data_IF_160474678573
#
_entry.id   IF_160474678573
#
_cell.length_a   1.000
_cell.length_b   1.000
_cell.length_c   1.000
_cell.angle_alpha   90.00
_cell.angle_beta   90.00
_cell.angle_gamma   90.00
#
_symmetry.space_group_name_H-M   'P 1'
#
loop_
_entity.id
_entity.type
_entity.pdbx_description
1 polymer ?
#
# COMPACT_ATOMS: atom_id res chain seq x y z
N UNK A 1 5.49 -7.15 35.10
CA UNK A 1 5.36 -7.81 36.32
C UNK A 1 6.85 -8.12 36.99
N UNK A 2 7.74 -7.97 36.27
CA UNK A 2 9.48 -7.91 36.79
C UNK A 2 9.95 -9.38 36.96
N UNK A 3 9.44 -10.06 36.16
CA UNK A 3 9.78 -11.87 36.01
C UNK A 3 10.07 -11.88 35.05
N UNK A 4 11.55 -12.66 34.76
CA UNK A 4 11.75 -12.99 33.17
C UNK A 4 11.33 -14.49 33.31
N UNK A 5 10.68 -14.34 32.12
CA UNK A 5 10.47 -15.88 31.03
C UNK A 5 11.63 -16.11 30.43
N UNK A 6 12.07 -17.29 30.69
CA UNK A 6 13.68 -18.21 29.78
C UNK A 6 12.77 -18.50 28.29
N UNK A 7 13.75 -18.27 27.31
CA UNK A 7 13.26 -18.96 26.15
C UNK A 7 13.95 -20.38 26.19
N UNK A 8 13.12 -21.52 25.45
CA UNK A 8 13.67 -22.59 25.54
C UNK A 8 13.21 -22.83 24.20
N UNK A 9 13.94 -23.89 23.71
CA UNK A 9 13.57 -24.18 22.47
C UNK A 9 13.84 -26.04 22.97
N UNK A 10 12.74 -26.93 22.41
CA UNK A 10 11.85 -28.27 22.17
C UNK A 10 11.80 -28.41 23.46
N UNK A 11 11.93 -27.93 24.57
CA UNK A 11 10.98 -28.53 25.75
C UNK A 11 9.44 -28.11 26.02
N UNK A 12 8.75 -29.25 26.12
CA UNK A 12 6.90 -28.98 26.65
C UNK A 12 7.30 -27.91 28.64
N UNK A 13 6.46 -27.32 28.79
CA UNK A 13 6.48 -26.76 30.24
C UNK A 13 5.30 -27.03 30.25
N UNK A 14 4.58 -26.91 31.92
CA UNK A 14 3.27 -26.77 32.05
C UNK A 14 2.47 -25.39 31.65
N UNK A 15 3.10 -24.67 32.09
CA UNK A 15 2.66 -23.30 31.33
C UNK A 15 3.85 -22.50 30.48
N UNK A 16 3.78 -22.11 29.22
CA UNK A 16 4.47 -21.57 28.47
C UNK A 16 3.93 -20.73 27.27
N UNK A 17 4.50 -20.05 26.22
CA UNK A 17 4.15 -18.99 25.37
C UNK A 17 4.64 -19.90 24.11
N UNK A 18 3.83 -20.79 23.61
CA UNK A 18 4.72 -21.42 22.04
C UNK A 18 4.51 -20.20 20.77
N UNK A 19 5.68 -19.89 21.03
CA UNK A 19 5.83 -18.65 19.68
C UNK A 19 6.35 -18.91 18.41
N UNK A 20 5.60 -19.07 17.43
CA UNK A 20 6.09 -19.32 15.94
C UNK A 20 5.21 -20.10 15.60
N UNK A 21 5.82 -20.84 13.88
CA UNK A 21 5.44 -21.82 13.04
C UNK A 21 6.36 -23.06 13.77
N UNK A 22 5.78 -23.87 14.18
CA UNK A 22 6.12 -25.24 14.09
C UNK A 22 5.28 -26.72 14.06
N UNK A 23 5.47 -28.32 14.14
CA UNK A 23 4.52 -29.26 13.63
C UNK A 23 3.66 -29.35 15.52
N UNK A 24 4.51 -28.76 15.89
CA UNK A 24 3.94 -29.01 17.33
C UNK A 24 2.47 -27.92 17.30
N UNK A 25 3.04 -26.73 17.08
CA UNK A 25 2.05 -25.60 17.24
C UNK A 25 0.81 -25.99 15.81
N UNK A 26 1.13 -26.48 14.50
CA UNK A 26 0.38 -27.05 13.97
C UNK A 26 -0.44 -27.60 14.03
N UNK A 27 -0.26 -28.84 15.30
CA UNK A 27 -0.71 -29.93 15.41
C UNK A 27 -2.14 -29.05 16.40
N UNK A 28 -1.47 -28.80 17.48
CA UNK A 28 -2.38 -27.98 18.99
C UNK A 28 -3.45 -27.04 18.12
N UNK A 29 -3.22 -26.28 16.89
CA UNK A 29 -4.27 -25.48 16.15
C UNK A 29 -5.32 -26.07 15.12
N UNK A 30 -4.49 -27.58 14.49
CA UNK A 30 -5.17 -28.06 13.47
C UNK A 30 -4.95 -27.41 12.07
N UNK A 31 -4.30 -26.05 11.96
CA UNK A 31 -3.85 -25.62 10.73
C UNK A 31 -3.03 -26.06 10.18
N UNK A 32 -2.89 -25.65 8.81
CA UNK A 32 -2.23 -25.99 7.62
C UNK A 32 -1.04 -24.73 7.51
N UNK A 33 -0.15 -24.29 7.76
CA UNK A 33 0.62 -23.19 7.69
C UNK A 33 0.88 -22.74 6.01
N UNK A 34 0.67 -23.52 5.00
CA UNK A 34 0.66 -23.11 3.82
C UNK A 34 -0.66 -22.58 3.19
N UNK A 35 -2.06 -22.97 3.73
CA UNK A 35 -3.19 -22.84 3.40
C UNK A 35 -3.49 -21.30 4.07
N UNK A 36 -2.46 -20.59 5.20
CA UNK A 36 -3.06 -18.98 5.59
C UNK A 36 -2.70 -18.50 4.76
N UNK A 37 -3.58 -17.49 5.29
CA UNK A 37 -3.31 -15.94 4.48
C UNK A 37 -1.95 -15.30 5.16
N UNK A 38 -1.71 -14.66 4.04
CA UNK A 38 -0.04 -13.69 4.41
C UNK A 38 -0.07 -13.00 5.70
N UNK A 39 0.34 -13.22 6.63
CA UNK A 39 0.54 -12.19 7.38
C UNK A 39 -0.68 -12.47 8.53
N UNK A 40 -1.83 -13.60 8.61
CA UNK A 40 -2.87 -13.77 9.50
C UNK A 40 -2.29 -14.39 10.49
N UNK A 41 -2.90 -14.03 11.55
CA UNK A 41 -2.11 -13.73 13.29
C UNK A 41 -3.15 -15.09 13.90
N UNK A 42 -2.70 -15.58 14.91
CA UNK A 42 -3.14 -16.59 16.02
C UNK A 42 -2.51 -16.41 17.39
N UNK A 43 -3.96 -16.10 18.05
CA UNK A 43 -3.36 -15.90 19.29
C UNK A 43 -4.20 -17.22 20.04
N UNK A 44 -4.29 -18.02 20.70
CA UNK A 44 -4.71 -18.99 20.70
C UNK A 44 -4.43 -19.61 22.06
N UNK A 45 -5.51 -20.24 23.41
CA UNK A 45 -5.29 -20.43 24.58
C UNK A 45 -5.26 -21.75 24.53
N UNK A 46 -4.32 -22.94 24.54
CA UNK A 46 -4.35 -24.40 24.77
C UNK A 46 -4.15 -25.01 26.02
N UNK A 47 -5.04 -24.90 26.92
CA UNK A 47 -5.07 -25.59 28.41
C UNK A 47 -4.72 -24.21 29.17
N UNK A 48 -3.09 -24.26 30.00
CA UNK A 48 -3.25 -23.23 30.77
C UNK A 48 -1.59 -22.77 29.79
N UNK A 49 -1.50 -22.70 28.82
CA UNK A 49 -0.71 -22.07 27.61
C UNK A 49 -1.34 -21.20 26.87
N UNK A 50 -0.48 -20.60 26.22
CA UNK A 50 -1.09 -19.61 24.86
C UNK A 50 0.00 -20.22 23.09
N UNK A 51 -0.66 -20.09 22.49
CA UNK A 51 -0.23 -20.13 21.38
C UNK A 51 -0.10 -19.27 20.38
N UNK A 52 1.06 -18.34 20.49
CA UNK A 52 1.27 -17.27 19.54
C UNK A 52 1.63 -17.48 18.05
N UNK A 53 1.27 -17.88 17.15
CA UNK A 53 1.70 -18.42 16.01
C UNK A 53 0.95 -17.18 14.60
N UNK A 54 1.31 -18.01 13.40
CA UNK A 54 0.73 -17.31 12.16
C UNK A 54 1.18 -17.37 10.98
N UNK A 55 0.94 -16.85 9.90
CA UNK A 55 1.57 -17.01 8.72
C UNK A 55 2.68 -16.27 8.69
N UNK A 56 3.72 -16.53 7.86
CA UNK A 56 4.87 -15.97 7.40
C UNK A 56 4.55 -14.99 6.50
N UNK A 57 4.90 -13.69 6.44
CA UNK A 57 6.36 -13.14 7.42
C UNK A 57 6.20 -12.86 8.91
N UNK A 58 5.09 -11.98 9.28
CA UNK A 58 4.90 -11.23 10.73
C UNK A 58 3.73 -12.32 11.20
N UNK A 59 3.04 -13.15 11.01
CA UNK A 59 1.92 -13.37 11.55
C UNK A 59 2.05 -13.80 13.08
N UNK A 60 3.25 -14.38 13.46
CA UNK A 60 3.80 -14.40 14.65
C UNK A 60 4.35 -13.38 15.42
N UNK A 61 4.80 -12.41 14.73
CA UNK A 61 5.19 -11.44 15.39
C UNK A 61 4.26 -10.61 15.85
N UNK A 62 2.77 -10.50 14.75
CA UNK A 62 1.44 -9.23 15.04
C UNK A 62 0.71 -10.65 16.28
N UNK A 63 0.98 -11.74 16.44
CA UNK A 63 0.34 -12.37 17.50
C UNK A 63 1.27 -12.28 19.05
N UNK A 64 1.90 -11.71 18.87
CA UNK A 64 2.93 -11.33 20.33
C UNK A 64 2.33 -9.81 20.50
N UNK A 65 2.21 -8.84 19.62
CA UNK A 65 2.04 -7.59 19.52
C UNK A 65 0.11 -7.74 20.14
N UNK A 66 -0.86 -8.56 19.26
CA UNK A 66 -1.81 -8.45 19.69
C UNK A 66 -2.15 -9.02 21.08
N UNK A 67 -1.73 -10.08 21.94
CA UNK A 67 -1.51 -10.42 23.14
C UNK A 67 -0.99 -9.06 24.19
N UNK A 68 -0.17 -8.49 23.87
CA UNK A 68 0.53 -7.96 24.58
C UNK A 68 -0.56 -6.31 24.53
N UNK A 69 -0.96 -5.96 23.71
CA UNK A 69 -1.77 -5.05 23.35
C UNK A 69 -3.02 -4.92 24.10
N UNK A 70 -3.86 -6.53 23.61
CA UNK A 70 -5.31 -6.61 23.97
C UNK A 70 -5.82 -7.45 25.11
N UNK A 71 -4.65 -8.29 25.17
CA UNK A 71 -4.42 -8.94 26.47
C UNK A 71 -4.08 -8.93 27.84
N UNK A 72 -3.11 -7.65 27.59
CA UNK A 72 -2.37 -7.13 29.09
C UNK A 72 -2.61 -5.69 28.92
N UNK A 73 -2.76 -5.18 27.41
CA UNK A 73 -2.97 -3.49 28.15
C UNK A 73 -1.79 -2.54 27.66
N UNK A 74 -1.23 -3.41 26.90
CA UNK A 74 0.14 -2.62 26.56
C UNK A 74 -0.29 -1.41 25.54
N UNK A 75 0.19 0.02 25.18
CA UNK A 75 0.03 0.79 24.81
C UNK A 75 1.14 1.23 24.43
N UNK A 76 1.11 1.13 22.58
CA UNK A 76 2.50 1.56 21.70
C UNK A 76 1.92 3.33 21.36
N UNK A 77 2.47 4.39 22.35
CA UNK A 77 2.00 5.72 21.50
C UNK A 77 2.76 6.33 20.51
N UNK A 78 4.25 6.43 20.74
CA UNK A 78 5.12 6.55 19.64
C UNK A 78 6.37 5.44 19.85
N UNK A 79 7.35 5.43 18.83
CA UNK A 79 8.37 5.23 19.07
C UNK A 79 9.18 5.01 20.51
N UNK A 80 9.30 5.97 20.91
CA UNK A 80 9.90 6.21 22.15
C UNK A 80 8.72 5.93 23.64
N UNK A 81 7.44 6.07 23.42
CA UNK A 81 6.56 5.97 23.98
C UNK A 81 5.76 4.75 24.80
N UNK A 82 6.04 3.81 25.46
CA UNK A 82 5.30 2.80 25.81
C UNK A 82 4.86 2.79 27.05
N UNK A 83 3.37 2.44 27.02
CA UNK A 83 2.76 2.58 28.41
C UNK A 83 2.21 0.99 28.70
N UNK A 84 2.91 0.65 30.00
CA UNK A 84 3.17 -0.94 30.53
C UNK A 84 2.36 -0.71 31.66
N UNK A 85 1.11 -1.13 31.46
CA UNK A 85 0.47 -1.66 32.52
C UNK A 85 0.90 -2.13 33.50
N UNK A 86 0.72 -1.62 35.23
CA UNK A 86 1.27 -2.63 36.52
C UNK A 86 0.45 -3.31 36.67
N UNK A 87 1.03 -4.60 37.03
CA UNK A 87 0.30 -5.58 37.76
C UNK A 87 1.24 -6.65 38.66
N UNK A 88 0.58 -6.70 40.18
CA UNK A 88 1.47 -7.15 41.24
C UNK A 88 1.81 -8.99 40.92
N UNK A 89 0.87 -9.53 39.96
CA UNK A 89 1.06 -10.77 40.25
C UNK A 89 1.14 -10.92 38.49
N UNK A 90 1.65 -12.07 38.19
CA UNK A 90 1.73 -12.55 36.53
C UNK A 90 0.09 -13.28 36.25
N UNK A 91 -0.14 -13.20 35.07
CA UNK A 91 -1.69 -13.61 34.86
C UNK A 91 -1.35 -14.09 33.27
N UNK A 92 -2.34 -15.25 33.28
CA UNK A 92 -2.69 -15.50 31.36
C UNK A 92 -4.02 -14.97 31.10
N UNK A 93 -3.93 -13.86 30.36
CA UNK A 93 -5.46 -13.07 30.28
C UNK A 93 -6.17 -14.47 29.34
N UNK A 94 -7.62 -13.54 29.22
CA UNK A 94 -8.69 -14.26 28.94
C UNK A 94 -8.83 -14.04 27.37
N UNK A 95 -8.10 -14.19 26.29
CA UNK A 95 -7.88 -12.86 25.15
C UNK A 95 -7.46 -14.16 23.78
N UNK A 96 -8.16 -14.44 22.94
CA UNK A 96 -8.15 -15.29 21.98
C UNK A 96 -8.58 -15.06 20.34
N UNK A 97 -7.94 -14.63 19.62
CA UNK A 97 -8.05 -13.98 18.16
C UNK A 97 -7.00 -14.78 16.98
N UNK A 98 -7.40 -15.35 16.02
CA UNK A 98 -7.55 -15.15 14.46
C UNK A 98 -8.11 -14.52 13.36
N UNK A 99 -6.93 -13.82 12.93
CA UNK A 99 -7.02 -12.69 11.94
C UNK A 99 -6.05 -12.67 11.20
N UNK A 100 -6.75 -12.65 9.78
CA UNK A 100 -6.23 -12.33 8.46
C UNK A 100 -6.10 -10.46 8.03
N UNK A 101 -5.14 -10.25 8.03
CA UNK A 101 -5.40 -9.00 7.40
C UNK A 101 -5.59 -8.70 6.24
N UNK A 102 -6.64 -7.85 5.61
CA UNK A 102 -7.28 -7.65 4.65
C UNK A 102 -6.74 -7.07 3.50
N UNK A 103 -5.88 -6.11 3.55
CA UNK A 103 -4.35 -5.40 2.92
C UNK A 103 -3.59 -6.50 3.08
N UNK A 104 -3.07 -6.97 1.67
CA UNK A 104 -1.46 -7.13 1.90
C UNK A 104 -0.75 -6.06 2.25
N UNK A 105 -0.63 -4.97 1.61
CA UNK A 105 0.12 -3.90 1.45
C UNK A 105 -0.93 -3.09 2.56
N UNK A 106 0.22 -2.48 3.74
CA UNK A 106 -0.70 -1.68 4.54
C UNK A 106 0.25 -0.36 4.94
N UNK A 107 0.21 0.75 4.01
CA UNK A 107 1.31 2.01 4.27
C UNK A 107 0.33 3.09 5.44
N UNK A 108 0.47 3.83 6.03
CA UNK A 108 0.38 4.52 7.29
C UNK A 108 1.91 5.77 6.90
N UNK A 109 1.50 6.61 6.04
CA UNK A 109 2.22 7.47 5.18
C UNK A 109 2.81 8.74 6.26
N UNK A 110 2.81 8.53 7.56
CA UNK A 110 3.66 9.28 8.65
C UNK A 110 5.04 9.37 8.84
N UNK A 111 5.57 10.07 9.56
CA UNK A 111 7.23 10.39 9.44
C UNK A 111 7.41 9.29 10.75
N UNK A 112 7.25 9.30 11.31
CA UNK A 112 7.16 8.42 12.53
C UNK A 112 7.05 6.67 12.09
N UNK A 113 6.02 6.23 11.42
CA UNK A 113 6.36 5.20 10.85
C UNK A 113 7.16 4.66 9.77
N UNK A 114 7.65 5.80 8.90
CA UNK A 114 8.98 5.81 7.60
C UNK A 114 10.30 5.83 8.72
N UNK A 115 10.35 6.48 9.85
CA UNK A 115 11.64 6.29 10.64
C UNK A 115 11.79 5.48 11.10
N UNK A 116 10.76 4.92 11.92
CA UNK A 116 11.16 3.89 13.26
C UNK A 116 10.25 2.49 12.52
N UNK A 117 10.66 1.65 11.91
CA UNK A 117 10.76 0.39 11.64
C UNK A 117 9.94 -0.61 12.59
N UNK A 118 10.56 -0.47 13.62
CA UNK A 118 10.05 -1.63 14.79
C UNK A 118 8.04 -0.92 15.39
N UNK A 119 8.53 0.72 14.87
CA UNK A 119 6.83 1.09 15.58
C UNK A 119 5.97 0.68 14.44
N UNK A 120 6.78 1.05 13.23
CA UNK A 120 5.55 0.38 11.91
C UNK A 120 5.05 -0.97 12.10
N UNK A 121 5.92 -2.25 12.50
CA UNK A 121 5.72 -3.53 12.69
C UNK A 121 4.50 -3.35 13.79
N UNK A 122 4.86 -2.54 14.83
CA UNK A 122 4.01 -2.42 16.31
C UNK A 122 2.67 -2.45 15.76
N UNK A 123 2.47 -1.17 15.05
CA UNK A 123 1.39 -0.44 13.86
C UNK A 123 0.87 -1.48 13.11
N UNK A 124 1.78 -2.95 12.60
CA UNK A 124 0.83 -3.45 11.44
C UNK A 124 0.99 -3.60 10.00
N UNK A 125 1.65 -2.03 9.89
CA UNK A 125 2.28 -1.32 8.82
C UNK A 125 3.26 -2.36 8.02
N UNK A 126 3.47 -2.60 6.64
CA UNK A 126 4.70 -3.52 6.11
C UNK A 126 4.96 -2.79 4.71
N UNK A 127 5.18 -1.60 4.84
CA UNK A 127 5.73 -0.78 3.52
C UNK A 127 6.67 -0.06 3.75
N UNK A 128 7.19 -0.17 5.13
CA UNK A 128 8.22 0.47 5.50
C UNK A 128 9.80 -0.45 5.67
N UNK A 129 11.07 0.01 4.99
CA UNK A 129 12.00 -0.53 5.15
C UNK A 129 11.82 -1.30 6.61
N UNK A 130 12.55 -2.58 6.24
CA UNK A 130 12.52 -3.56 7.27
C UNK A 130 12.68 -4.50 7.52
N UNK A 131 14.23 -4.73 8.43
CA UNK A 131 15.15 -6.13 8.48
C UNK A 131 13.87 -7.15 8.14
N UNK A 132 14.61 -8.36 8.03
CA UNK A 132 14.53 -9.83 8.05
C UNK A 132 13.30 -9.99 9.19
N UNK A 133 14.24 -9.70 10.57
CA UNK A 133 13.45 -10.01 11.40
C UNK A 133 12.39 -9.35 12.09
N UNK A 134 11.87 -8.36 11.34
CA UNK A 134 10.58 -7.94 11.69
C UNK A 134 10.03 -8.22 10.37
N UNK A 135 10.14 -9.08 9.67
CA UNK A 135 9.17 -9.26 8.52
C UNK A 135 9.53 -9.31 7.29
N UNK A 136 10.42 -8.20 6.92
CA UNK A 136 10.85 -7.64 5.97
C UNK A 136 9.75 -6.46 5.30
N UNK A 137 9.84 -5.78 3.73
CA UNK A 137 8.75 -4.52 3.25
C UNK A 137 7.91 -5.44 1.93
N UNK A 138 6.90 -4.93 1.85
CA UNK A 138 6.52 -4.98 0.66
C UNK A 138 7.18 -4.17 -0.65
N UNK A 139 7.64 -4.38 -1.65
CA UNK A 139 8.61 -3.66 -2.25
C UNK A 139 7.74 -3.00 -3.46
N UNK A 140 8.00 -1.54 -3.57
CA UNK A 140 7.37 -0.62 -4.40
C UNK A 140 8.59 -0.10 -5.01
N UNK A 141 9.16 -0.40 -6.18
CA UNK A 141 10.16 0.16 -7.27
C UNK A 141 9.72 1.97 -8.10
N UNK A 142 10.06 2.84 -7.44
CA UNK A 142 9.81 3.99 -7.30
C UNK A 142 8.63 4.31 -6.76
N UNK A 143 8.26 5.24 -6.05
CA UNK A 143 7.41 5.99 -5.75
C UNK A 143 6.56 6.87 -6.42
N UNK A 144 5.27 6.55 -6.58
CA UNK A 144 4.32 7.78 -8.05
C UNK A 144 5.31 8.49 -8.16
N UNK A 145 4.45 9.34 -9.75
CA UNK A 145 4.21 9.88 -10.44
C UNK A 145 5.85 10.28 -10.94
N UNK A 146 6.21 8.67 -11.61
CA UNK A 146 7.46 7.98 -12.31
C UNK A 146 7.49 8.35 -14.05
N UNK A 147 6.43 9.09 -14.29
CA UNK A 147 7.03 9.56 -15.72
C UNK A 147 8.45 10.15 -15.98
N UNK A 148 8.89 11.62 -14.98
CA UNK A 148 9.94 12.10 -15.18
C UNK A 148 11.00 11.48 -14.77
N UNK A 149 10.66 10.32 -13.38
CA UNK A 149 11.78 9.66 -13.32
C UNK A 149 12.33 8.67 -13.90
N UNK A 150 11.60 8.24 -14.81
CA UNK A 150 12.01 7.22 -15.62
C UNK A 150 12.70 7.44 -16.92
N UNK A 151 11.94 8.71 -17.27
CA UNK A 151 12.39 9.96 -18.36
C UNK A 151 12.10 11.00 -18.10
N UNK A 152 13.21 11.33 -17.43
CA UNK A 152 13.58 13.17 -16.99
C UNK A 152 13.67 13.96 -18.01
N UNK A 153 12.96 14.85 -18.22
CA UNK A 153 12.94 16.11 -19.08
C UNK A 153 13.95 16.44 -19.53
N UNK A 154 14.72 16.80 -17.74
CA UNK A 154 16.24 17.48 -18.26
C UNK A 154 17.18 16.56 -18.88
N UNK A 155 16.95 15.16 -18.88
CA UNK A 155 17.98 14.40 -19.95
C UNK A 155 17.24 14.33 -21.87
N UNK A 156 16.25 14.22 -22.21
CA UNK A 156 15.87 13.85 -22.81
C UNK A 156 15.46 15.05 -23.72
N UNK A 157 14.52 16.04 -23.18
CA UNK A 157 13.70 17.50 -23.95
C UNK A 157 14.62 17.70 -25.00
N UNK A 158 14.98 18.05 -24.68
CA UNK A 158 16.14 18.97 -26.16
C UNK A 158 16.40 17.95 -26.90
N UNK A 159 16.84 16.87 -27.34
CA UNK A 159 16.46 16.00 -27.94
C UNK A 159 15.38 15.71 -29.01
N UNK A 160 14.43 14.87 -28.02
CA UNK A 160 13.15 14.32 -28.45
C UNK A 160 12.28 15.29 -27.67
N UNK A 161 12.11 16.41 -27.85
CA UNK A 161 10.56 17.28 -27.33
C UNK A 161 9.53 16.48 -27.77
N UNK A 162 9.33 15.43 -28.87
CA UNK A 162 8.05 14.72 -29.27
C UNK A 162 7.51 14.12 -28.33
N UNK A 163 8.21 13.28 -27.58
CA UNK A 163 8.13 12.43 -26.55
C UNK A 163 7.47 13.23 -25.45
N UNK A 164 7.16 13.77 -25.38
CA UNK A 164 6.56 15.07 -24.01
C UNK A 164 5.09 15.41 -24.48
N UNK A 165 4.19 15.70 -23.87
CA UNK A 165 2.93 16.17 -24.09
C UNK A 165 3.52 17.86 -24.77
N UNK A 166 2.18 17.67 -25.62
CA UNK A 166 1.66 19.02 -26.25
C UNK A 166 0.62 19.26 -25.77
N UNK A 167 0.51 20.49 -25.93
CA UNK A 167 -0.16 21.40 -24.82
C UNK A 167 -0.08 23.02 -25.19
N UNK A 168 -1.17 23.45 -25.77
CA UNK A 168 -1.31 24.70 -26.38
C UNK A 168 -0.66 24.99 -27.71
N UNK A 169 -0.51 24.06 -28.75
CA UNK A 169 1.00 24.25 -29.81
C UNK A 169 2.26 24.20 -29.17
N UNK A 170 2.61 24.23 -28.42
CA UNK A 170 4.05 23.96 -27.62
C UNK A 170 4.29 22.58 -26.61
N UNK A 171 5.73 22.03 -26.84
CA UNK A 171 5.80 20.78 -26.25
C UNK A 171 6.43 21.17 -25.13
N UNK A 172 6.21 20.59 -23.76
CA UNK A 172 6.44 20.76 -22.65
C UNK A 172 6.72 19.30 -21.54
N UNK A 173 7.75 19.05 -20.93
CA UNK A 173 8.16 18.09 -20.05
C UNK A 173 8.35 18.56 -18.88
N UNK A 174 9.14 17.16 -17.82
CA UNK A 174 8.78 17.72 -16.78
C UNK A 174 8.15 17.63 -15.93
N UNK A 175 8.28 17.48 -14.39
CA UNK A 175 7.77 16.35 -13.19
C UNK A 175 5.94 17.40 -13.28
N UNK A 176 6.50 19.06 -12.93
CA UNK A 176 5.57 20.08 -13.02
C UNK A 176 4.55 20.18 -13.97
N UNK A 177 5.14 20.22 -15.08
CA UNK A 177 4.73 21.17 -16.14
C UNK A 177 4.53 20.31 -17.36
N UNK A 178 4.47 19.14 -17.75
CA UNK A 178 4.51 18.51 -18.52
C UNK A 178 4.07 16.25 -18.29
N UNK A 179 3.55 15.72 -19.06
CA UNK A 179 3.65 14.81 -18.86
C UNK A 179 4.12 13.97 -20.03
N UNK A 180 4.06 12.45 -20.26
CA UNK A 180 4.84 11.75 -21.46
C UNK A 180 3.52 11.84 -23.00
N UNK A 181 3.94 11.77 -23.55
CA UNK A 181 3.12 11.58 -25.43
C UNK A 181 2.93 10.33 -25.33
N UNK A 182 1.76 9.71 -24.81
CA UNK A 182 1.66 8.57 -24.59
C UNK A 182 1.47 7.49 -25.43
N UNK A 183 1.13 8.13 -27.03
CA UNK A 183 1.39 7.60 -28.47
C UNK A 183 2.99 7.26 -29.23
N UNK A 184 4.03 7.93 -28.72
CA UNK A 184 4.77 7.78 -29.42
C UNK A 184 5.89 6.60 -29.06
N UNK A 185 5.91 6.11 -30.13
CA UNK A 185 6.24 4.45 -30.08
C UNK A 185 7.65 4.31 -29.14
N UNK A 186 8.81 5.29 -29.70
CA UNK A 186 10.57 5.60 -29.61
C UNK A 186 10.44 5.97 -28.58
N UNK A 187 9.23 6.81 -27.52
CA UNK A 187 9.70 7.37 -26.26
C UNK A 187 9.12 5.85 -25.51
N UNK A 188 7.84 5.26 -25.65
CA UNK A 188 7.63 3.88 -25.31
C UNK A 188 8.83 3.06 -25.29
N UNK A 189 9.56 2.54 -26.24
CA UNK A 189 10.56 1.90 -26.40
C UNK A 189 11.60 2.07 -25.25
N UNK A 190 12.49 3.44 -25.19
CA UNK A 190 12.98 3.85 -24.42
C UNK A 190 12.62 3.36 -23.16
N UNK A 191 11.36 3.95 -22.51
CA UNK A 191 10.71 3.89 -21.06
C UNK A 191 10.86 2.79 -20.62
N UNK A 192 10.37 1.84 -21.34
CA UNK A 192 10.37 -0.23 -21.20
C UNK A 192 11.67 -0.68 -21.18
N UNK A 193 12.60 -0.02 -21.66
CA UNK A 193 14.20 -0.39 -21.37
C UNK A 193 14.60 0.31 -20.22
N UNK A 194 14.28 1.52 -19.95
CA UNK A 194 14.45 2.30 -18.65
C UNK A 194 13.64 1.25 -17.44
N UNK A 195 12.79 1.39 -17.48
CA UNK A 195 11.88 0.34 -16.48
C UNK A 195 12.53 -0.94 -16.32
N UNK A 196 12.88 -1.69 -17.15
CA UNK A 196 12.95 -3.45 -16.94
C UNK A 196 14.70 -2.79 -16.35
N UNK A 197 15.93 -1.80 -17.17
CA UNK A 197 16.79 -1.47 -16.02
C UNK A 197 16.39 -1.41 -15.00
N UNK A 198 15.59 -0.95 -14.28
CA UNK A 198 15.47 -0.93 -12.57
C UNK A 198 14.67 -2.24 -11.82
N UNK A 199 14.28 -2.82 -12.59
CA UNK A 199 14.09 -4.25 -12.13
C UNK A 199 15.30 -4.90 -11.50
N UNK A 200 15.20 -5.26 -10.46
CA UNK A 200 16.70 -5.51 -9.53
C UNK A 200 16.12 -7.65 -9.31
N UNK A 201 17.12 -7.73 -8.14
CA UNK A 201 16.46 -9.36 -8.08
C UNK A 201 15.45 -8.95 -6.87
N UNK A 202 13.97 -9.16 -6.94
CA UNK A 202 13.03 -8.67 -5.81
C UNK A 202 12.44 -10.08 -6.20
N UNK A 203 11.81 -10.30 -4.80
CA UNK A 203 10.68 -11.29 -4.45
C UNK A 203 9.82 -11.45 -5.19
N UNK A 204 8.43 -12.30 -4.88
CA UNK A 204 7.55 -11.94 -5.29
C UNK A 204 6.57 -11.29 -4.89
N UNK A 205 6.16 -10.72 -6.18
CA UNK A 205 4.65 -9.82 -5.24
C UNK A 205 5.31 -8.27 -5.59
N UNK A 206 6.46 -7.50 -5.46
CA UNK A 206 7.27 -6.60 -6.19
C UNK A 206 6.47 -6.12 -7.05
N UNK A 207 6.43 -4.79 -6.96
CA UNK A 207 5.64 -3.42 -7.97
C UNK A 207 6.56 -3.01 -8.21
N UNK A 208 6.21 -2.26 -9.60
CA UNK A 208 7.26 -1.09 -10.29
C UNK A 208 5.86 -0.24 -10.48
N UNK A 209 6.16 1.56 -9.97
CA UNK A 209 5.50 2.32 -10.50
C UNK A 209 5.41 3.14 -11.93
N UNK A 210 4.62 2.60 -12.72
CA UNK A 210 3.94 3.53 -14.30
C UNK A 210 3.06 4.26 -13.75
N UNK A 211 3.36 5.59 -13.32
CA UNK A 211 1.81 6.32 -13.38
C UNK A 211 2.68 7.87 -13.81
N UNK A 212 1.63 8.90 -14.41
CA UNK A 212 1.47 9.92 -14.68
C UNK A 212 1.95 11.02 -13.44
N UNK A 213 3.24 12.03 -14.10
CA UNK A 213 3.45 13.04 -13.44
C UNK A 213 2.06 14.06 -12.33
N UNK A 214 2.26 14.52 -11.09
CA UNK A 214 1.52 15.27 -10.73
C UNK A 214 1.08 16.81 -10.90
N UNK A 215 0.18 16.23 -12.04
CA UNK A 215 -0.30 17.81 -12.90
C UNK A 215 -1.31 16.84 -14.30
N UNK A 216 -1.75 18.28 -14.42
CA UNK A 216 -3.16 17.89 -15.53
C UNK A 216 -2.53 17.95 -17.01
N UNK A 217 -1.50 18.27 -17.39
CA UNK A 217 -0.95 18.46 -18.66
C UNK A 217 -0.65 17.58 -19.46
N UNK A 218 -1.86 16.65 -19.58
CA UNK A 218 -1.66 15.33 -20.18
C UNK A 218 -1.52 15.76 -22.29
N UNK A 219 -0.94 14.80 -23.33
CA UNK A 219 -0.42 15.28 -24.52
C UNK A 219 -1.99 15.47 -25.21
N UNK A 220 -1.92 16.59 -26.41
CA UNK A 220 -2.71 17.12 -26.71
C UNK A 220 -2.47 16.84 -28.56
N UNK A 221 -1.71 16.64 -28.66
CA UNK A 221 -1.21 15.84 -30.24
C UNK A 221 -2.21 15.27 -30.69
N UNK A 222 -2.52 15.21 -32.38
CA UNK A 222 -3.21 14.82 -33.02
C UNK A 222 -3.41 13.01 -32.77
N UNK A 223 -2.44 12.12 -32.61
CA UNK A 223 -2.38 10.90 -32.13
C UNK A 223 -2.97 10.81 -30.83
N UNK A 224 -2.37 11.63 -29.58
CA UNK A 224 -3.30 10.78 -28.30
C UNK A 224 -4.76 11.23 -28.22
N UNK A 225 -4.86 12.48 -29.18
CA UNK A 225 -6.58 12.57 -29.17
C UNK A 225 -7.11 11.77 -29.99
N UNK A 226 -6.72 11.19 -31.18
CA UNK A 226 -7.37 10.22 -32.09
C UNK A 226 -7.34 9.27 -31.56
N UNK A 227 -6.73 9.02 -30.47
CA UNK A 227 -6.55 7.35 -30.08
C UNK A 227 -7.98 7.53 -28.37
N UNK A 228 -8.04 9.06 -27.81
CA UNK A 228 -8.71 9.67 -27.12
C UNK A 228 -10.15 8.85 -27.53
N UNK A 229 -10.34 10.02 -28.21
CA UNK A 229 -11.89 9.82 -29.28
C UNK A 229 -11.95 8.71 -29.35
N UNK A 230 -11.46 7.36 -30.10
CA UNK A 230 -12.46 6.35 -30.46
C UNK A 230 -11.81 5.47 -29.27
N UNK A 231 -11.34 5.49 -28.31
CA UNK A 231 -11.70 4.67 -27.22
C UNK A 231 -12.21 5.24 -25.72
N UNK A 232 -12.37 6.76 -25.96
CA UNK A 232 -13.22 7.08 -24.42
C UNK A 232 -12.47 8.03 -23.71
N UNK A 233 -11.58 8.00 -23.00
CA UNK A 233 -10.90 8.47 -22.31
C UNK A 233 -9.35 8.59 -22.22
N UNK A 234 -9.02 9.57 -21.28
CA UNK A 234 -7.29 9.63 -21.15
C UNK A 234 -7.08 8.40 -20.30
N UNK A 235 -8.06 7.32 -19.70
CA UNK A 235 -7.40 6.06 -18.73
C UNK A 235 -7.38 5.16 -19.86
N UNK A 236 -8.45 5.47 -20.95
CA UNK A 236 -7.60 4.20 -21.81
C UNK A 236 -6.36 4.51 -22.91
N UNK A 237 -6.02 5.83 -22.40
CA UNK A 237 -4.51 6.07 -22.95
C UNK A 237 -3.04 5.96 -22.35
N UNK A 238 -3.83 6.01 -21.32
CA UNK A 238 -2.90 5.79 -19.96
C UNK A 238 -3.07 4.26 -19.74
N UNK A 239 -3.30 3.86 -20.04
CA UNK A 239 -3.92 1.61 -19.73
C UNK A 239 -3.40 1.28 -20.79
N UNK A 240 -3.41 1.75 -22.24
CA UNK A 240 -2.54 1.00 -23.23
C UNK A 240 -0.91 1.15 -23.12
N UNK A 241 -1.15 2.25 -22.93
CA UNK A 241 0.55 2.47 -22.85
C UNK A 241 0.96 1.61 -21.34
N UNK A 242 0.42 1.14 -19.85
CA UNK A 242 0.81 0.62 -19.20
C UNK A 242 0.79 -0.48 -19.46
N UNK A 243 -0.18 -0.83 -20.27
CA UNK A 243 -0.09 -2.72 -20.94
C UNK A 243 1.17 -2.93 -21.22
N UNK A 244 1.58 -2.22 -22.00
CA UNK A 244 2.64 -2.30 -22.97
C UNK A 244 3.69 -2.86 -22.04
N UNK A 245 4.23 -1.83 -20.92
CA UNK A 245 5.27 -1.46 -19.85
C UNK A 245 4.87 -3.26 -19.28
N UNK A 246 4.12 -3.33 -19.04
CA UNK A 246 2.94 -4.48 -18.10
C UNK A 246 3.92 -5.94 -18.79
N UNK A 247 3.18 -5.93 -19.93
CA UNK A 247 3.68 -7.33 -20.56
C UNK A 247 4.96 -7.31 -20.76
N UNK A 248 5.68 -6.08 -20.89
CA UNK A 248 7.48 -6.68 -20.57
C UNK A 248 7.57 -6.70 -19.84
N UNK A 249 7.37 -6.24 -18.44
CA UNK A 249 8.01 -6.66 -16.90
C UNK A 249 7.44 -7.96 -16.95
N UNK A 250 6.08 -8.38 -17.57
CA UNK A 250 5.70 -10.33 -17.49
C UNK A 250 6.54 -11.11 -17.89
N UNK A 251 7.02 -10.57 -18.85
CA UNK A 251 8.07 -11.64 -19.70
C UNK A 251 9.74 -11.21 -18.93
N UNK A 252 9.97 -10.73 -18.05
CA UNK A 252 11.31 -10.33 -17.34
C UNK A 252 10.77 -10.90 -16.06
N UNK A 253 9.91 -10.58 -15.50
CA UNK A 253 9.96 -11.21 -14.29
C UNK A 253 8.29 -11.71 -13.93
N UNK A 254 7.80 -13.17 -14.15
CA UNK A 254 6.29 -13.09 -14.02
C UNK A 254 5.54 -12.91 -12.81
N UNK A 255 6.50 -12.76 -11.34
CA UNK A 255 5.95 -12.62 -10.06
C UNK A 255 5.47 -10.96 -10.02
N UNK A 256 6.56 -10.03 -10.80
CA UNK A 256 6.31 -8.65 -10.78
C UNK A 256 4.68 -8.04 -11.49
N UNK A 257 4.33 -6.97 -10.29
CA UNK A 257 3.06 -6.24 -10.83
C UNK A 257 3.74 -4.93 -11.39
N UNK A 258 2.80 -4.24 -11.99
CA UNK A 258 2.85 -2.78 -12.53
C UNK A 258 1.88 -2.30 -12.30
N UNK A 259 2.25 -1.12 -11.08
CA UNK A 259 1.38 -0.25 -10.44
C UNK A 259 0.99 1.25 -11.60
N UNK A 260 -0.44 1.58 -11.29
CA UNK A 260 -0.27 3.14 -12.42
C UNK A 260 -1.95 3.99 -11.03
N UNK A 261 -1.40 5.03 -11.36
CA UNK A 261 -2.38 5.93 -10.75
C UNK A 261 -4.24 5.69 -11.42
N UNK A 262 -5.01 5.98 -10.90
CA UNK A 262 -6.29 5.95 -11.26
C UNK A 262 -6.64 7.58 -10.43
N UNK A 263 -5.75 8.69 -11.34
CA UNK A 263 -5.76 9.77 -10.37
C UNK A 263 -6.00 10.94 -11.21
N UNK A 264 -6.79 12.05 -10.47
CA UNK A 264 -7.13 13.21 -11.57
C UNK A 264 -7.94 12.81 -12.68
N UNK A 265 -7.45 13.28 -14.62
CA UNK A 265 -7.87 13.10 -15.30
C UNK A 265 -7.92 12.27 -15.53
N UNK A 266 -7.06 10.80 -14.68
CA UNK A 266 -7.25 9.31 -14.98
C UNK A 266 -8.19 8.64 -13.75
N UNK A 267 -8.65 9.39 -12.98
CA UNK A 267 -9.71 8.52 -12.23
C UNK A 267 -10.78 7.61 -12.69
N UNK A 268 -11.60 7.93 -13.92
CA UNK A 268 -12.38 7.35 -14.59
C UNK A 268 -12.34 5.66 -14.79
N UNK A 269 -12.92 5.02 -14.88
CA UNK A 269 -12.77 3.75 -15.37
C UNK A 269 -12.48 4.15 -16.96
N UNK A 270 -11.00 3.34 -17.97
CA UNK A 270 -11.95 3.75 -19.00
C UNK A 270 -12.87 2.99 -20.16
N UNK A 271 -12.80 3.45 -21.34
CA UNK A 271 -14.01 3.45 -22.03
C UNK A 271 -13.85 1.60 -22.50
N UNK A 272 -12.83 1.45 -23.18
CA UNK A 272 -12.55 0.16 -24.24
C UNK A 272 -11.35 -0.62 -23.29
N UNK A 273 -10.34 0.00 -23.23
CA UNK A 273 -9.01 -0.24 -22.77
C UNK A 273 -9.17 -1.27 -21.57
N UNK A 274 -8.81 -2.41 -21.15
CA UNK A 274 -8.81 -3.43 -20.08
C UNK A 274 -7.40 -3.48 -19.52
N UNK A 275 -7.27 -3.26 -18.03
CA UNK A 275 -5.83 -3.88 -17.47
C UNK A 275 -5.47 -5.07 -17.50
N UNK A 276 -3.88 -5.40 -17.84
CA UNK A 276 -3.22 -6.37 -17.55
C UNK A 276 -3.34 -7.32 -16.79
N UNK A 277 -3.80 -8.09 -16.11
CA UNK A 277 -3.76 -8.84 -14.76
C UNK A 277 -2.48 -9.05 -14.04
N UNK A 278 -1.25 -8.58 -14.19
CA UNK A 278 -0.11 -7.93 -13.93
C UNK A 278 -0.14 -6.30 -13.22
N UNK A 279 -1.04 -5.64 -13.57
CA UNK A 279 -1.64 -4.15 -13.75
C UNK A 279 -2.15 -3.94 -12.46
N UNK A 280 -2.43 -2.81 -11.16
CA UNK A 280 -2.33 -3.02 -9.94
C UNK A 280 -2.98 -1.40 -10.64
N UNK A 281 -4.31 -1.44 -9.86
CA UNK A 281 -5.07 0.29 -10.25
C UNK A 281 -4.49 1.15 -8.59
N UNK A 282 -4.29 2.06 -8.17
CA UNK A 282 -4.30 2.66 -7.50
C UNK A 282 -4.84 4.28 -7.61
N UNK A 283 -6.47 3.93 -7.09
CA UNK A 283 -7.35 4.41 -7.28
C UNK A 283 -7.41 5.70 -6.03
N UNK A 284 -7.71 6.77 -6.68
CA UNK A 284 -7.04 8.49 -5.34
C UNK A 284 -8.12 8.53 -4.83
N UNK A 285 -8.33 9.19 -3.63
CA UNK A 285 -9.37 10.03 -3.41
C UNK A 285 -9.48 11.48 -2.88
N UNK A 286 -8.60 11.85 -3.57
CA UNK A 286 -8.16 13.49 -3.44
C UNK A 286 -9.72 14.43 -4.08
N UNK A 287 -9.85 13.94 -4.90
CA UNK A 287 -11.40 14.87 -4.66
C UNK A 287 -12.93 14.62 -3.72
N UNK A 288 -12.12 14.03 -3.29
CA UNK A 288 -13.59 13.03 -1.49
C UNK A 288 -13.28 14.30 -0.92
N UNK A 289 -14.62 14.85 -0.47
CA UNK A 289 -15.18 15.82 1.00
C UNK A 289 -14.97 14.53 2.12
N UNK A 290 -13.72 14.77 2.64
CA UNK A 290 -12.87 14.14 4.14
C UNK A 290 -14.05 14.49 5.28
N UNK A 291 -14.78 15.45 5.21
CA UNK A 291 -15.83 16.18 6.36
C UNK A 291 -16.75 14.91 6.24
N UNK A 292 -16.79 13.56 5.21
CA UNK A 292 -18.17 12.93 5.56
C UNK A 292 -17.81 11.42 5.16
N UNK A 293 -18.97 10.58 5.37
CA UNK A 293 -18.17 9.23 4.79
C UNK A 293 -17.77 9.01 3.24
N UNK A 294 -16.73 8.20 3.08
CA UNK A 294 -16.77 8.05 1.46
C UNK A 294 -17.82 7.56 1.12
N UNK A 295 -19.08 6.53 1.27
CA UNK A 295 -19.80 5.90 0.63
C UNK A 295 -20.87 6.60 1.07
N UNK A 296 -20.52 8.45 1.57
CA UNK A 296 -22.19 9.06 1.47
C UNK A 296 -22.30 9.86 -0.04
N UNK A 297 -23.17 10.64 -0.04
CA UNK A 297 -23.86 11.42 -1.47
C UNK A 297 -23.31 12.41 -1.17
N UNK A 298 -22.24 13.15 -1.06
CA UNK A 298 -21.24 13.83 -1.22
C UNK A 298 -19.78 13.33 -2.05
N UNK A 299 -19.84 12.41 -1.46
CA UNK A 299 -18.78 11.40 -2.42
C UNK A 299 -19.48 10.67 -3.37
N UNK A 300 -20.51 10.83 -4.49
CA UNK A 300 -20.90 10.27 -5.28
C UNK A 300 -20.06 9.96 -6.33
N UNK A 301 -19.66 10.99 -6.39
CA UNK A 301 -18.39 10.27 -8.01
C UNK A 301 -18.03 9.26 -8.07
N UNK A 302 -16.93 9.08 -6.39
CA UNK A 302 -16.10 8.46 -6.02
C UNK A 302 -16.68 7.25 -5.53
N UNK A 303 -17.97 6.94 -5.28
CA UNK A 303 -18.89 5.83 -4.98
C UNK A 303 -18.72 4.88 -6.71
N UNK A 304 -19.30 5.86 -7.31
CA UNK A 304 -19.30 5.52 -8.81
C UNK A 304 -17.95 4.66 -9.17
N UNK A 305 -17.20 5.64 -9.43
CA UNK A 305 -15.30 5.22 -9.52
C UNK A 305 -15.07 3.73 -9.36
N UNK A 306 -15.04 3.61 -7.83
CA UNK A 306 -14.46 2.29 -7.21
C UNK A 306 -15.57 1.54 -7.66
N UNK A 307 -16.82 1.66 -7.55
CA UNK A 307 -18.01 0.72 -8.09
C UNK A 307 -17.53 -0.19 -9.27
N UNK A 308 -16.99 0.93 -10.54
CA UNK A 308 -16.69 0.58 -11.76
C UNK A 308 -15.24 0.18 -11.79
N UNK A 309 -14.24 0.49 -11.43
CA UNK A 309 -12.94 -0.43 -11.21
C UNK A 309 -13.01 -1.65 -10.49
N UNK A 310 -13.85 -1.97 -9.39
CA UNK A 310 -13.79 -3.32 -8.59
C UNK A 310 -14.59 -4.05 -9.71
N UNK A 311 -15.07 -3.77 -10.91
CA UNK A 311 -15.30 -4.36 -12.24
C UNK A 311 -14.19 -5.04 -13.18
N UNK A 312 -13.49 -4.45 -13.86
CA UNK A 312 -12.44 -4.66 -14.21
C UNK A 312 -10.84 -4.34 -13.78
N UNK A 313 -10.63 -3.84 -12.84
CA UNK A 313 -9.30 -4.03 -12.12
C UNK A 313 -9.09 -5.17 -11.75
N UNK A 314 -8.01 -5.88 -12.20
CA UNK A 314 -7.18 -7.01 -11.78
C UNK A 314 -6.95 -7.29 -10.26
N UNK A 315 -6.29 -5.85 -9.98
CA UNK A 315 -6.26 -5.62 -8.32
C UNK A 315 -6.32 -4.26 -8.06
N UNK A 316 -7.04 -3.75 -7.10
CA UNK A 316 -7.74 -2.26 -6.56
C UNK A 316 -6.50 -2.28 -5.19
N UNK A 317 -5.72 -1.25 -5.52
CA UNK A 317 -4.76 -0.42 -4.45
C UNK A 317 -6.03 1.31 -4.00
N UNK A 318 -5.92 1.57 -2.55
CA UNK A 318 -6.51 2.64 -2.75
C UNK A 318 -5.42 3.85 -1.97
N UNK A 319 -5.51 4.77 -2.54
CA UNK A 319 -4.94 5.61 -2.19
C UNK A 319 -5.80 6.93 -1.12
N UNK A 320 -5.73 7.06 0.18
CA UNK A 320 -6.29 7.62 0.91
C UNK A 320 -6.05 8.83 1.09
N UNK A 321 -6.71 10.34 2.44
CA UNK A 321 -5.36 10.57 2.86
C UNK A 321 -6.47 10.97 4.28
N UNK A 322 -5.14 11.29 4.97
CA UNK A 322 -5.44 11.06 6.64
C UNK A 322 -4.80 12.61 7.05
N UNK A 323 -4.48 13.54 6.11
CA UNK A 323 -3.80 14.96 6.63
C UNK A 323 -4.10 15.63 5.73
N UNK A 324 -4.60 17.32 6.02
CA UNK A 324 -4.37 18.24 5.61
C UNK A 324 -3.27 18.85 5.26
N UNK A 325 -2.99 19.01 3.92
CA UNK A 325 -1.72 19.50 3.62
C UNK A 325 -1.29 21.09 3.49
N UNK A 326 -2.62 21.79 3.67
CA UNK A 326 -2.38 23.37 3.83
C UNK A 326 -2.31 23.76 5.49
N UNK A 327 -2.45 22.73 6.29
CA UNK A 327 -2.33 22.87 7.60
C UNK A 327 -2.21 21.30 8.68
N UNK A 328 -0.93 21.22 8.82
CA UNK A 328 -0.77 19.72 8.75
C UNK A 328 -1.03 19.21 10.41
N UNK A 329 -1.22 20.10 10.97
CA UNK A 329 -1.43 20.00 12.90
C UNK A 329 -2.92 20.19 12.61
N UNK A 330 -3.50 20.62 12.38
CA UNK A 330 -5.12 20.53 11.85
C UNK A 330 -5.50 18.96 11.53
N UNK A 331 -6.32 18.83 12.92
CA UNK A 331 -6.90 17.19 12.80
C UNK A 331 -7.74 17.15 11.71
N UNK A 332 -7.41 15.90 10.61
CA UNK A 332 -8.52 15.64 9.55
C UNK A 332 -9.79 15.18 10.08
N UNK A 333 -10.90 16.01 9.36
CA UNK A 333 -12.23 15.53 9.89
C UNK A 333 -12.83 13.71 9.93
N UNK A 334 -11.71 13.19 9.20
CA UNK A 334 -12.55 12.01 8.51
C UNK A 334 -12.15 10.96 9.78
N UNK A 335 -11.60 10.32 11.02
CA UNK A 335 -11.55 9.92 11.84
C UNK A 335 -12.45 8.86 12.59
N UNK A 336 -13.87 9.74 12.29
CA UNK A 336 -15.09 9.26 13.09
C UNK A 336 -16.06 8.12 11.90
N UNK A 337 -15.39 8.20 10.63
CA UNK A 337 -15.88 7.08 9.87
C UNK A 337 -14.47 6.39 8.73
N UNK A 338 -13.41 6.66 9.04
CA UNK A 338 -12.40 6.09 8.84
C UNK A 338 -12.48 4.61 8.67
N UNK A 339 -12.81 3.50 10.05
CA UNK A 339 -12.89 2.56 9.74
C UNK A 339 -13.96 1.96 8.81
N UNK A 340 -15.32 2.61 8.61
CA UNK A 340 -16.22 2.40 7.80
C UNK A 340 -15.77 2.59 5.82
N UNK A 341 -14.93 3.78 5.68
CA UNK A 341 -14.20 3.85 4.71
C UNK A 341 -13.39 2.74 4.22
N UNK A 342 -12.18 2.72 5.28
CA UNK A 342 -11.49 0.92 5.12
C UNK A 342 -12.36 -0.40 4.76
N UNK A 343 -13.43 -0.61 5.49
CA UNK A 343 -14.12 -1.36 5.20
C UNK A 343 -14.98 -1.39 3.55
N UNK A 344 -15.70 0.01 3.49
CA UNK A 344 -15.84 -0.03 2.07
C UNK A 344 -14.91 -0.41 1.29
N UNK A 345 -13.66 0.08 1.45
CA UNK A 345 -12.34 -0.37 0.17
C UNK A 345 -12.39 -1.90 0.45
N UNK A 346 -12.19 -2.59 1.50
CA UNK A 346 -12.29 -4.63 1.42
C UNK A 346 -13.77 -4.50 0.66
N UNK A 347 -15.10 -4.02 0.69
CA UNK A 347 -15.78 -4.77 0.10
C UNK A 347 -15.80 -4.37 -1.24
N UNK A 348 -15.05 -4.13 -2.05
CA UNK A 348 -14.67 -2.82 -3.66
C UNK A 348 -13.29 -4.20 -3.51
N UNK A 349 -13.05 -5.26 -2.77
CA UNK A 349 -11.80 -5.65 -3.22
C UNK A 349 -10.51 -5.00 -3.65
N UNK A 350 -10.50 -4.23 -3.03
CA UNK A 350 -9.13 -3.09 -2.67
C UNK A 350 -8.44 -4.17 -1.80
N UNK A 351 -7.15 -5.00 -1.96
CA UNK A 351 -6.16 -5.44 -1.93
C UNK A 351 -5.07 -4.68 -1.12
N UNK A 352 -4.70 -3.28 -1.11
CA UNK A 352 -3.79 -2.99 -0.15
C UNK A 352 -4.16 -1.24 -0.09
N UNK A 353 -3.74 -0.65 0.67
CA UNK A 353 -3.86 0.98 0.95
C UNK A 353 -3.04 1.70 1.57
N UNK A 354 -2.74 2.57 0.87
CA UNK A 354 -1.85 3.55 1.32
C UNK A 354 -2.55 4.97 1.88
N UNK A 355 -2.55 5.24 3.06
CA UNK A 355 -3.05 5.79 3.97
C UNK A 355 -1.75 7.45 3.82
N UNK A 356 -2.34 8.62 3.28
CA UNK A 356 -1.35 9.51 3.35
C UNK A 356 -1.24 10.37 4.65
N UNK A 357 -0.51 10.15 5.31
CA UNK A 357 -0.16 10.65 6.37
C UNK A 357 0.49 12.44 6.07
N UNK A 358 0.65 12.93 7.37
CA UNK A 358 1.78 13.89 7.73
C UNK A 358 3.11 13.64 7.20
N UNK A 359 4.01 13.74 6.42
CA UNK A 359 5.77 13.54 6.05
C UNK A 359 6.58 14.90 5.60
N UNK A 360 7.58 14.69 5.83
CA UNK A 360 8.43 15.57 5.16
C UNK A 360 9.08 16.56 6.45
N UNK A 361 9.96 17.43 5.73
CA UNK A 361 10.60 18.92 6.56
C UNK A 361 9.73 19.63 6.98
N UNK A 362 9.53 19.93 8.54
CA UNK A 362 8.56 20.84 9.13
C UNK A 362 7.22 20.43 9.39
N UNK A 363 6.90 18.41 9.07
CA UNK A 363 5.85 17.96 9.20
C UNK A 363 6.56 17.51 11.20
N UNK A 364 5.27 17.38 11.89
CA UNK A 364 5.47 16.97 13.33
C UNK A 364 4.96 15.58 13.27
N UNK A 365 5.51 14.77 13.09
CA UNK A 365 4.78 13.07 12.93
C UNK A 365 4.70 12.87 14.25
N UNK A 366 5.16 13.17 14.98
CA UNK A 366 4.53 12.51 16.42
C UNK A 366 3.73 13.49 17.26
N UNK A 367 3.02 14.22 16.56
CA UNK A 367 1.46 15.08 17.01
C UNK A 367 0.36 14.35 16.11
N UNK A 368 0.74 14.21 14.74
CA UNK A 368 -0.38 13.59 14.04
C UNK A 368 -0.37 12.37 13.98
N UNK A 369 0.31 11.47 14.32
CA UNK A 369 0.23 9.88 13.96
C UNK A 369 -0.61 9.29 14.85
N UNK A 370 -1.52 8.72 13.98
CA UNK A 370 -2.99 8.20 14.31
C UNK A 370 -2.60 6.17 14.02
N UNK A 371 -3.04 5.77 14.94
CA UNK A 371 -3.41 4.26 14.87
C UNK A 371 -4.52 4.76 13.96
N UNK A 372 -4.59 3.99 12.45
CA UNK A 372 -5.56 4.11 11.28
C UNK A 372 -6.06 2.52 11.44
N UNK A 373 -6.14 1.61 12.43
CA UNK A 373 -6.58 0.25 12.73
C UNK A 373 -7.74 0.19 13.82
#
# INVERSE_FOLDING_TARGET
FGVEIPIVHEKTAAHAFYIGQSHLTAALLGVDWQEMKRDEMIVAKYKDNYILSGARPRGALYAVYELLEHGYGVRYWTHAVTDWPKASQFYLPSYTKRFAPPFFSRHAYYDLINKHQEFAVKMRTNCTASTPELGGREVLIGFVHTFDRWLPAAKYFDKHPEWYSLRDGVRVGGQREGQLCLTNQEMRKEFIKVVLEKLGPHGDGAMIDVSQNDNISYCQCEKCQAFVDQNGNQTDLLLDFVNEVAAAVERHNPTMYVETLAYQYTRQVPGTVQPRKNVIIRLCTIECMFGHPLNSDYNASFRTDIANWKKIAPQLFIWNYVTDFAKFYQPMPNWRHLGKDLQMFVDHGAIAIFEQGCHGPGSTGDLTDMRVW
#
